data_IF_247814512327
#
_entry.id   IF_247814512327
#
_cell.length_a   1.000
_cell.length_b   1.000
_cell.length_c   1.000
_cell.angle_alpha   90.00
_cell.angle_beta   90.00
_cell.angle_gamma   90.00
#
_symmetry.space_group_name_H-M   'P 1'
#
loop_
_entity.id
_entity.type
_entity.pdbx_description
1 polymer ?
#
# COMPACT_ATOMS: atom_id res chain seq x y z
N UNK A 1 -28.43 -3.19 -14.84
CA UNK A 1 -28.16 -4.29 -13.38
C UNK A 1 -26.78 -4.73 -14.10
N UNK A 2 -26.26 -5.58 -14.98
CA UNK A 2 -25.03 -5.63 -15.19
C UNK A 2 -23.83 -4.80 -15.04
N UNK A 3 -23.60 -3.61 -15.38
CA UNK A 3 -23.15 -2.78 -14.88
C UNK A 3 -22.90 -2.39 -13.57
N UNK A 4 -23.67 -2.74 -12.96
CA UNK A 4 -23.39 -2.36 -11.29
C UNK A 4 -23.26 -3.23 -11.02
N UNK A 5 -23.38 -4.47 -11.13
CA UNK A 5 -22.36 -5.62 -10.49
C UNK A 5 -20.82 -5.77 -10.90
N UNK A 6 -20.71 -5.19 -12.08
CA UNK A 6 -19.60 -5.37 -12.43
C UNK A 6 -18.35 -4.14 -11.63
N UNK A 7 -19.28 -2.86 -11.14
CA UNK A 7 -18.68 -1.87 -10.74
C UNK A 7 -18.50 -2.35 -9.13
N UNK A 8 -19.07 -3.28 -8.95
CA UNK A 8 -19.31 -3.93 -7.37
C UNK A 8 -18.04 -4.50 -7.16
N UNK A 9 -18.26 -5.36 -8.25
CA UNK A 9 -16.79 -6.57 -8.49
C UNK A 9 -15.50 -6.01 -8.70
N UNK A 10 -15.14 -4.72 -8.83
CA UNK A 10 -14.02 -3.94 -9.11
C UNK A 10 -13.42 -3.29 -8.22
N UNK A 11 -15.32 -2.65 -7.41
CA UNK A 11 -14.97 -2.33 -6.05
C UNK A 11 -14.47 -3.26 -4.76
N UNK A 12 -15.06 -4.08 -4.72
CA UNK A 12 -14.05 -5.37 -3.89
C UNK A 12 -13.20 -5.90 -4.09
N UNK A 13 -12.72 -6.01 -5.22
CA UNK A 13 -11.12 -6.07 -5.47
C UNK A 13 -10.37 -5.28 -5.89
N UNK A 14 -10.21 -4.03 -6.58
CA UNK A 14 -9.85 -3.06 -6.01
C UNK A 14 -9.57 -2.24 -4.35
N UNK A 15 -8.87 -2.13 -4.04
CA UNK A 15 -8.60 -1.11 -2.43
C UNK A 15 -8.17 0.20 -2.69
N UNK A 16 -8.69 1.17 -1.91
CA UNK A 16 -7.91 2.24 -2.11
C UNK A 16 -6.73 2.57 -1.29
N UNK A 17 -5.79 2.52 -1.38
CA UNK A 17 -4.66 2.89 0.45
C UNK A 17 -3.81 4.52 -0.15
N UNK A 18 -3.51 4.66 1.13
CA UNK A 18 -3.14 5.98 0.73
C UNK A 18 -1.54 5.99 1.35
N UNK A 19 -0.44 6.53 0.62
CA UNK A 19 0.84 7.03 1.18
C UNK A 19 1.45 8.29 1.41
N UNK A 20 1.78 8.37 2.45
CA UNK A 20 2.60 9.81 3.00
C UNK A 20 3.83 10.05 2.88
N UNK A 21 4.51 11.15 2.01
CA UNK A 21 5.32 11.08 1.47
C UNK A 21 6.25 12.44 1.10
N UNK A 22 7.24 12.39 0.46
CA UNK A 22 7.35 13.81 -0.43
C UNK A 22 7.16 13.60 -1.37
N UNK A 23 7.13 14.71 -2.53
CA UNK A 23 6.93 14.86 -4.01
C UNK A 23 7.39 13.86 -4.77
N UNK A 24 8.49 13.84 -4.50
CA UNK A 24 8.94 12.76 -5.05
C UNK A 24 9.00 10.89 -5.76
N UNK A 25 7.53 10.94 -4.37
CA UNK A 25 7.51 9.49 -4.30
C UNK A 25 6.83 8.92 -6.28
N UNK A 26 7.37 7.56 -6.08
CA UNK A 26 7.17 6.36 -7.21
C UNK A 26 6.59 5.25 -6.85
N UNK A 27 5.32 5.13 -7.33
CA UNK A 27 4.71 4.06 -6.64
C UNK A 27 5.18 2.44 -7.74
N UNK A 28 6.32 2.55 -8.15
CA UNK A 28 6.70 1.81 -8.97
C UNK A 28 7.90 1.23 -7.58
N UNK A 29 8.12 2.12 -6.66
CA UNK A 29 9.48 1.79 -5.86
C UNK A 29 8.83 0.56 -4.83
N UNK A 30 9.58 -0.57 -4.66
CA UNK A 30 9.48 -1.94 -3.94
C UNK A 30 9.41 -1.77 -2.72
N UNK A 31 8.51 -2.05 -1.62
CA UNK A 31 8.60 -2.24 -0.37
C UNK A 31 7.84 -0.49 0.02
N UNK A 32 7.34 0.30 -0.49
CA UNK A 32 6.35 0.74 -0.41
C UNK A 32 5.52 0.80 0.66
N UNK A 33 4.92 1.49 1.88
CA UNK A 33 4.33 1.36 3.06
C UNK A 33 2.83 2.13 2.24
N UNK A 34 1.55 1.41 2.64
CA UNK A 34 0.63 2.03 2.55
C UNK A 34 -0.58 1.98 3.05
N UNK A 35 -1.69 2.63 3.49
CA UNK A 35 -2.37 2.44 4.31
C UNK A 35 -3.59 2.75 4.18
N UNK A 36 -4.51 2.05 4.83
CA UNK A 36 -6.47 2.44 4.51
C UNK A 36 -6.58 4.10 5.27
N UNK A 37 -5.87 4.08 6.23
CA UNK A 37 -5.82 5.33 7.11
C UNK A 37 -5.33 6.71 6.56
N UNK A 38 -6.20 7.21 5.85
CA UNK A 38 -5.58 8.76 5.19
C UNK A 38 -5.14 9.62 5.86
N UNK A 39 -5.58 9.32 7.52
CA UNK A 39 -5.02 10.85 8.38
C UNK A 39 -3.92 10.16 8.85
N UNK A 40 -3.54 8.66 9.09
CA UNK A 40 -2.16 7.99 9.38
C UNK A 40 -1.12 8.54 7.80
N UNK A 41 -1.52 8.96 6.54
CA UNK A 41 -0.77 8.89 5.68
C UNK A 41 -0.63 10.67 5.94
N UNK A 42 -1.35 11.21 6.25
CA UNK A 42 -1.64 12.62 6.84
C UNK A 42 -0.06 13.26 7.35
N UNK A 43 -0.08 11.98 8.33
CA UNK A 43 0.92 12.78 9.18
C UNK A 43 2.85 12.22 8.96
N UNK A 44 2.50 10.91 8.57
CA UNK A 44 3.91 10.97 7.64
C UNK A 44 3.79 11.97 6.61
N UNK A 45 2.90 12.59 5.82
CA UNK A 45 3.34 13.42 5.01
C UNK A 45 4.06 14.60 5.62
N UNK A 46 3.36 15.12 6.36
CA UNK A 46 3.89 16.23 7.34
C UNK A 46 5.22 16.32 8.16
N UNK A 47 5.69 15.11 7.94
CA UNK A 47 7.19 15.11 8.19
C UNK A 47 8.41 15.53 7.10
N UNK A 48 7.83 15.69 6.09
CA UNK A 48 8.35 15.78 4.76
C UNK A 48 8.15 16.99 4.45
N UNK A 49 9.52 18.36 4.12
CA UNK A 49 9.23 19.70 3.45
C UNK A 49 8.22 18.68 2.31
N UNK A 50 7.46 19.89 1.88
CA UNK A 50 6.26 19.73 0.74
C UNK A 50 6.03 18.39 0.47
N UNK A 51 5.61 17.79 2.14
CA UNK A 51 4.76 16.47 1.97
C UNK A 51 3.54 16.45 1.60
N UNK A 52 3.25 15.19 1.17
CA UNK A 52 1.92 14.83 0.25
C UNK A 52 1.55 13.60 0.33
N UNK A 53 -0.13 13.62 0.36
CA UNK A 53 -1.07 12.08 0.63
C UNK A 53 -0.91 11.78 -0.84
N UNK A 54 -0.46 10.47 -1.49
CA UNK A 54 -0.80 9.87 -2.28
C UNK A 54 -2.06 9.00 -2.29
N UNK A 55 -2.81 8.98 -3.28
CA UNK A 55 -3.84 8.29 -3.45
C UNK A 55 -3.41 7.00 -4.06
N UNK A 56 -3.77 5.76 -3.93
CA UNK A 56 -3.54 4.50 -4.61
C UNK A 56 -4.83 3.70 -4.70
N UNK A 57 -4.85 2.76 -5.68
CA UNK A 57 -5.39 1.82 -6.29
C UNK A 57 -4.77 0.20 -5.92
N UNK A 58 -4.80 -0.40 -5.40
CA UNK A 58 -3.97 -1.94 -5.26
C UNK A 58 -5.28 -3.06 -5.52
N UNK A 59 -4.68 -3.18 -6.47
CA UNK A 59 -5.90 -5.17 -6.87
C UNK A 59 -5.34 -5.62 -5.92
N UNK A 60 -5.93 -6.31 -4.84
CA UNK A 60 -6.14 -7.57 -4.05
C UNK A 60 -6.17 -8.83 -4.31
N UNK A 61 -7.03 -8.65 -5.39
CA UNK A 61 -7.71 -10.13 -6.00
C UNK A 61 -6.69 -11.17 -6.45
N UNK A 62 -5.54 -10.84 -7.30
CA UNK A 62 -4.56 -11.72 -7.13
C UNK A 62 -3.31 -11.74 -6.70
N UNK A 63 -3.20 -10.94 -5.68
CA UNK A 63 -1.51 -10.40 -4.74
C UNK A 63 -1.86 -11.55 -4.29
N UNK A 64 -0.48 -12.27 -3.77
CA UNK A 64 -0.26 -13.01 -2.91
C UNK A 64 0.29 -12.54 -1.67
N UNK A 65 -0.80 -12.87 -0.66
CA UNK A 65 -0.42 -12.01 0.32
C UNK A 65 0.42 -12.87 1.61
N UNK A 66 1.43 -12.54 2.00
CA UNK A 66 2.56 -13.21 3.27
C UNK A 66 1.33 -13.77 4.32
N UNK A 67 1.22 -14.89 4.92
CA UNK A 67 0.31 -15.06 5.91
C UNK A 67 0.66 -14.54 7.13
N UNK A 68 1.55 -13.55 7.41
CA UNK A 68 1.81 -13.02 8.50
C UNK A 68 1.92 -11.93 8.77
N UNK A 69 1.17 -11.61 9.66
CA UNK A 69 1.27 -9.71 10.08
C UNK A 69 2.56 -9.56 10.84
N UNK A 70 3.33 -8.91 10.49
CA UNK A 70 4.65 -8.36 11.20
C UNK A 70 4.13 -6.75 11.93
N UNK A 71 4.62 -7.14 13.22
CA UNK A 71 4.91 -5.96 14.44
C UNK A 71 5.94 -4.44 13.69
N UNK A 72 6.19 -3.64 13.53
CA UNK A 72 7.07 -2.88 12.91
C UNK A 72 8.18 -2.49 13.19
N UNK A 73 8.18 -3.46 14.40
CA UNK A 73 9.89 -3.49 15.19
C UNK A 73 10.47 -4.78 14.10
N UNK A 74 9.49 -5.94 14.61
CA UNK A 74 10.13 -7.13 13.77
C UNK A 74 10.20 -6.92 12.45
N UNK A 75 9.12 -6.64 11.77
CA UNK A 75 9.50 -5.79 10.24
C UNK A 75 11.14 -5.06 9.92
N UNK A 76 11.38 -4.09 11.27
CA UNK A 76 12.39 -3.38 10.54
C UNK A 76 13.88 -4.55 10.48
N UNK A 77 13.75 -5.27 11.32
CA UNK A 77 14.84 -6.03 11.84
C UNK A 77 15.34 -7.23 10.77
N UNK A 78 14.42 -7.26 9.66
CA UNK A 78 14.24 -8.17 8.67
C UNK A 78 15.24 -7.91 7.70
N UNK A 79 16.58 -8.69 7.86
CA UNK A 79 17.73 -8.32 6.94
C UNK A 79 17.63 -8.41 5.72
N UNK A 80 16.77 -9.22 4.64
CA UNK A 80 16.55 -9.36 3.43
C UNK A 80 15.49 -9.58 3.02
N UNK A 81 14.90 -8.16 3.59
CA UNK A 81 13.05 -8.73 3.07
C UNK A 81 12.93 -9.41 1.79
N UNK A 82 13.52 -9.14 0.22
CA UNK A 82 13.34 -9.55 -0.72
C UNK A 82 13.36 -10.50 -0.59
N UNK A 83 14.69 -11.55 0.07
CA UNK A 83 14.72 -13.00 -0.34
C UNK A 83 13.99 -13.66 0.66
N UNK A 84 13.36 -13.18 2.00
CA UNK A 84 12.43 -13.61 3.17
C UNK A 84 11.02 -13.78 2.15
N UNK A 85 11.05 -12.84 1.22
CA UNK A 85 9.35 -12.66 0.67
C UNK A 85 9.22 -13.20 -0.71
N UNK A 86 10.55 -13.79 -0.96
CA UNK A 86 10.31 -14.10 -2.56
C UNK A 86 8.99 -15.09 -2.74
N UNK A 87 8.36 -14.62 -3.52
CA UNK A 87 7.12 -15.27 -4.15
C UNK A 87 6.13 -14.43 -3.83
N UNK A 88 6.21 -13.40 -2.71
CA UNK A 88 4.85 -12.92 -2.33
C UNK A 88 5.04 -11.34 -2.58
N UNK A 89 3.78 -11.26 -2.69
CA UNK A 89 3.29 -9.55 -3.23
C UNK A 89 2.94 -8.87 -2.59
N UNK A 90 2.24 -9.00 -1.81
CA UNK A 90 2.26 -8.08 -0.19
C UNK A 90 2.51 -8.48 1.06
N UNK A 91 3.48 -7.52 2.01
CA UNK A 91 3.14 -8.32 3.40
C UNK A 91 2.31 -6.78 4.41
N UNK A 92 2.05 -7.45 5.63
CA UNK A 92 1.16 -6.49 6.72
C UNK A 92 1.81 -6.35 7.66
N UNK A 93 2.13 -5.08 7.78
CA UNK A 93 2.52 -4.41 9.22
C UNK A 93 1.94 -3.43 9.92
N UNK A 94 2.09 -3.84 11.20
CA UNK A 94 1.27 -3.33 12.45
C UNK A 94 2.19 -2.18 12.54
N UNK A 95 2.18 -1.08 12.04
CA UNK A 95 3.12 0.16 12.35
C UNK A 95 2.02 0.55 13.46
N UNK A 96 3.19 1.94 14.57
CA UNK A 96 2.70 2.28 15.39
C UNK A 96 1.36 3.66 15.53
N UNK A 97 0.62 3.43 16.65
CA UNK A 97 -0.68 4.00 16.63
C UNK A 97 -1.57 3.62 15.19
N UNK A 98 -1.37 2.96 14.63
CA UNK A 98 -1.45 2.28 13.36
C UNK A 98 -3.16 1.54 13.99
N UNK A 99 -4.52 1.69 13.74
CA UNK A 99 -5.58 0.21 13.74
C UNK A 99 -5.83 -0.25 13.52
N UNK A 100 -5.17 -0.16 12.04
CA UNK A 100 -5.20 -1.44 11.53
C UNK A 100 -3.82 -1.77 10.72
N UNK A 101 -3.36 -2.59 9.98
CA UNK A 101 -2.44 -3.36 9.07
C UNK A 101 -2.43 -2.58 8.05
N UNK A 102 -1.12 -1.57 7.99
CA UNK A 102 -0.54 -0.89 6.55
C UNK A 102 0.10 -2.45 6.06
N UNK A 103 -0.10 -2.04 4.68
CA UNK A 103 0.53 -2.72 3.37
C UNK A 103 1.90 -2.64 2.68
N UNK A 104 2.79 -3.13 2.51
CA UNK A 104 3.97 -3.55 2.27
C UNK A 104 4.06 -3.81 0.84
N UNK A 105 4.12 -3.19 -0.13
CA UNK A 105 3.81 -4.01 -1.59
C UNK A 105 5.43 -4.17 -2.14
N UNK A 106 5.48 -5.42 -2.59
CA UNK A 106 6.88 -6.01 -3.49
C UNK A 106 6.65 -6.22 -4.59
N UNK A 107 5.04 -6.30 -5.19
CA UNK A 107 5.23 -6.17 -6.66
C UNK A 107 4.28 -4.79 -6.82
N UNK A 108 5.03 -3.86 -7.45
CA UNK A 108 4.65 -2.43 -7.92
C UNK A 108 4.05 -2.71 -8.93
N UNK A 109 3.81 -3.66 -9.72
CA UNK A 109 2.40 -3.99 -11.20
C UNK A 109 1.08 -3.66 -10.45
N UNK A 110 1.22 -4.01 -8.76
CA UNK A 110 -0.45 -4.27 -8.17
C UNK A 110 -0.97 -3.06 -7.76
N UNK A 111 0.07 -1.77 -8.12
CA UNK A 111 -0.34 -0.38 -7.42
C UNK A 111 -0.71 0.71 -8.79
N UNK A 112 -1.89 0.92 -8.52
CA UNK A 112 -2.23 2.27 -9.73
C UNK A 112 -2.59 3.53 -8.86
N UNK A 113 -1.60 4.37 -9.74
CA UNK A 113 -1.89 5.60 -8.67
C UNK A 113 -2.82 6.23 -9.70
N UNK A 114 -3.61 6.69 -8.81
CA UNK A 114 -5.21 7.47 -8.92
C UNK A 114 -4.96 8.52 -9.26
N UNK A 115 -3.88 9.43 -8.77
CA UNK A 115 -3.72 10.51 -9.47
C UNK A 115 -3.35 10.53 -10.71
N UNK A 116 -2.91 9.89 -11.60
CA UNK A 116 -2.31 9.80 -12.81
C UNK A 116 -3.36 10.23 -13.60
N UNK A 117 -3.84 11.15 -14.50
CA UNK A 117 -4.67 11.57 -15.92
C UNK A 117 -4.15 10.78 -16.62
N UNK A 118 -5.15 9.66 -16.40
CA UNK A 118 -5.58 8.45 -17.68
C UNK A 118 -6.36 9.16 -18.56
N UNK A 119 -5.43 9.80 -19.86
CA UNK A 119 -6.17 10.30 -20.82
C UNK A 119 -6.07 9.19 -21.72
#
# INVERSE_FOLDING_TARGET
MKLLLENWRQYLNEEIYYHGGGKDFLPTRIGTFYSKDKTYAEKYAAQHKNGQVFEVEIDLSQANVYPKVFWWQEFQEIWQPQEMFKGYDIVKVMEPNGEEPSIVVLNPKLVRNKNETTT
#
